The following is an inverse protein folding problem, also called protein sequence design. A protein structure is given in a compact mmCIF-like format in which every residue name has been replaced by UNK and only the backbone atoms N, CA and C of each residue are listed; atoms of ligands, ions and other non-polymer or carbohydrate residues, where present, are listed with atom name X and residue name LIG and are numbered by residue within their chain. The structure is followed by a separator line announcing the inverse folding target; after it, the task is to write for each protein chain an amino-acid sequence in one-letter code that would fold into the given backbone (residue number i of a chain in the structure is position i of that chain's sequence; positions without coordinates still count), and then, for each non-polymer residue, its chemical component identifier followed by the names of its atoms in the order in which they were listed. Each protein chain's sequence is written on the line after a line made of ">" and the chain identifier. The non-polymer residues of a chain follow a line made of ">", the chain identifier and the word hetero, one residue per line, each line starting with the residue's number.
data_IF_546101076075
#
_entry.id   IF_546101076075
#
_cell.length_a   1.000
_cell.length_b   1.000
_cell.length_c   1.000
_cell.angle_alpha   90.00
_cell.angle_beta   90.00
_cell.angle_gamma   90.00
#
_symmetry.space_group_name_H-M   'P 1'
#
loop_
_entity.id
_entity.type
_entity.pdbx_description
1 polymer ?
#
# COMPACT_ATOMS: atom_id res chain seq x y z
N UNK A 1 -5.18 -6.57 -10.88
CA UNK A 1 -3.69 -5.90 -10.21
C UNK A 1 -2.79 -5.84 -11.59
N UNK A 2 -1.84 -5.11 -10.90
CA UNK A 2 -0.67 -4.76 -12.09
C UNK A 2 0.19 -5.01 -11.18
N UNK A 3 1.48 -5.84 -11.56
CA UNK A 3 2.42 -6.40 -10.79
C UNK A 3 4.00 -6.29 -11.66
N UNK A 4 4.57 -4.85 -10.86
CA UNK A 4 6.02 -4.25 -11.27
C UNK A 4 6.90 -4.92 -10.01
N UNK A 5 8.14 -5.95 -10.75
CA UNK A 5 9.08 -6.28 -9.84
C UNK A 5 8.88 -7.27 -9.27
N UNK A 6 8.86 -8.13 -7.78
CA UNK A 6 9.14 -9.20 -6.91
C UNK A 6 7.89 -8.96 -5.98
N UNK A 7 6.90 -9.64 -5.66
CA UNK A 7 5.28 -9.24 -5.10
C UNK A 7 5.55 -10.17 -4.53
N UNK A 8 6.53 -11.41 -4.47
CA UNK A 8 5.74 -12.46 -3.39
C UNK A 8 6.28 -12.09 -1.88
N UNK A 9 5.77 -12.63 -0.87
CA UNK A 9 6.15 -13.08 0.47
C UNK A 9 6.49 -14.35 0.62
N UNK A 10 7.09 -13.58 1.55
CA UNK A 10 8.13 -15.12 2.15
C UNK A 10 7.12 -15.34 3.46
N UNK A 11 6.85 -16.47 4.19
CA UNK A 11 5.93 -16.76 5.22
C UNK A 11 5.87 -15.76 6.08
N UNK A 12 4.61 -14.82 7.11
CA UNK A 12 4.35 -14.09 7.97
C UNK A 12 4.78 -12.12 7.53
N UNK A 13 4.68 -12.05 6.83
CA UNK A 13 5.30 -11.14 6.54
C UNK A 13 4.14 -9.46 7.21
N UNK A 14 4.40 -8.74 7.39
CA UNK A 14 3.45 -7.78 7.99
C UNK A 14 3.58 -6.37 7.01
N UNK A 15 1.98 -6.29 7.51
CA UNK A 15 1.06 -5.08 5.88
C UNK A 15 0.50 -4.36 7.13
N UNK A 16 1.48 -2.94 6.48
CA UNK A 16 0.53 -1.87 7.27
C UNK A 16 0.00 -1.10 5.91
N UNK A 17 -1.33 -0.56 6.55
CA UNK A 17 -1.46 0.59 5.29
C UNK A 17 -1.92 1.81 6.15
N UNK A 18 -1.39 2.80 5.10
CA UNK A 18 -1.18 4.40 4.93
C UNK A 18 -2.23 5.19 4.46
N UNK A 19 -3.26 5.79 5.54
CA UNK A 19 -4.62 5.84 5.49
C UNK A 19 -3.95 7.97 5.74
N UNK A 20 -4.44 8.69 5.23
CA UNK A 20 -4.38 10.42 5.24
C UNK A 20 -4.89 10.15 6.34
N UNK A 21 -5.06 11.74 6.97
CA UNK A 21 -6.56 11.95 7.54
C UNK A 21 -7.44 12.36 6.71
N UNK A 22 -9.01 11.77 7.09
CA UNK A 22 -10.38 11.61 5.84
C UNK A 22 -10.60 13.29 5.38
N UNK A 23 -10.60 13.22 4.28
CA UNK A 23 -10.63 14.66 4.27
C UNK A 23 -12.07 14.10 3.54
N UNK A 24 -13.10 14.95 3.58
CA UNK A 24 -14.93 14.79 2.83
C UNK A 24 -14.76 14.00 1.71
N UNK A 25 -13.72 13.63 0.82
CA UNK A 25 -13.91 13.40 -0.97
C UNK A 25 -13.20 12.07 -0.24
N UNK A 26 -12.57 11.87 0.82
CA UNK A 26 -12.15 10.22 0.68
C UNK A 26 -12.82 9.22 0.97
N UNK A 27 -13.69 9.69 1.68
CA UNK A 27 -14.59 8.21 2.35
C UNK A 27 -13.78 7.70 3.45
N UNK A 28 -14.49 6.54 4.46
CA UNK A 28 -13.82 5.92 5.30
C UNK A 28 -13.73 4.47 4.10
N UNK A 29 -12.31 3.78 4.51
CA UNK A 29 -12.66 2.61 4.46
C UNK A 29 -12.97 1.32 4.89
N UNK A 30 -14.07 0.89 4.25
CA UNK A 30 -14.45 -0.27 5.01
C UNK A 30 -13.75 -2.24 5.02
N UNK A 31 -12.64 -1.85 4.18
CA UNK A 31 -11.66 -2.64 4.01
C UNK A 31 -9.84 -2.73 4.32
N UNK A 32 -9.58 -3.69 4.63
CA UNK A 32 -8.22 -2.87 5.03
C UNK A 32 -7.34 -4.95 4.50
N UNK A 33 -5.88 -4.23 4.16
CA UNK A 33 -4.95 -5.46 4.09
C UNK A 33 -4.33 -5.53 5.40
N UNK A 34 -4.00 -4.87 6.29
CA UNK A 34 -3.18 -4.80 7.21
C UNK A 34 -3.52 -3.60 8.29
N UNK A 35 -2.75 -3.04 9.02
CA UNK A 35 -2.67 -2.32 10.44
C UNK A 35 -2.56 -1.42 9.73
N UNK A 36 -4.03 -0.44 9.87
CA UNK A 36 -3.99 1.10 9.80
C UNK A 36 -3.00 1.81 10.77
N UNK A 37 -2.33 3.01 10.14
CA UNK A 37 -1.53 3.70 10.32
C UNK A 37 -1.85 5.27 9.62
N UNK A 38 -1.88 6.02 10.68
CA UNK A 38 -2.98 7.70 10.19
C UNK A 38 -1.11 8.28 10.29
N UNK A 39 -1.94 9.49 9.13
CA UNK A 39 -0.92 10.17 8.84
C UNK A 39 -0.42 11.35 10.82
N UNK A 40 0.49 11.20 11.05
CA UNK A 40 0.87 11.86 11.97
C UNK A 40 1.50 10.70 13.03
N UNK A 41 1.02 9.64 12.82
CA UNK A 41 1.32 8.33 13.73
C UNK A 41 2.73 7.72 13.03
N UNK A 42 3.56 7.16 13.91
CA UNK A 42 5.01 6.48 13.77
C UNK A 42 4.53 5.43 12.58
N UNK A 43 5.14 5.10 11.85
CA UNK A 43 5.13 4.03 11.17
C UNK A 43 5.85 3.33 11.21
N UNK A 44 5.40 1.82 11.10
CA UNK A 44 6.63 0.87 12.01
C UNK A 44 6.79 0.15 10.63
N UNK A 45 8.12 -0.03 10.79
CA UNK A 45 8.87 -1.26 9.63
C UNK A 45 7.84 -2.19 9.06
N UNK A 46 7.81 -2.46 8.16
CA UNK A 46 7.03 -3.47 7.53
C UNK A 46 7.50 -3.90 6.42
N UNK A 47 6.88 -5.42 5.48
CA UNK A 47 7.27 -5.95 4.41
C UNK A 47 6.40 -5.55 3.35
N UNK A 48 5.11 -4.93 3.79
CA UNK A 48 4.26 -4.45 2.83
C UNK A 48 3.79 -3.23 3.24
N UNK A 49 3.17 -2.21 2.31
CA UNK A 49 3.11 -1.01 2.51
C UNK A 49 1.82 -0.80 1.06
N UNK A 50 0.42 -0.70 1.93
CA UNK A 50 -0.61 -0.40 1.01
C UNK A 50 -1.09 1.23 1.59
N UNK A 51 -0.90 1.66 0.30
CA UNK A 51 -1.15 3.75 -0.09
C UNK A 51 -2.68 3.59 -0.93
N UNK A 52 -3.23 4.88 -0.94
CA UNK A 52 -3.87 5.32 -1.95
C UNK A 52 -3.26 6.59 -1.91
N UNK A 53 -3.34 6.69 -3.60
CA UNK A 53 -3.30 7.97 -4.12
C UNK A 53 -1.72 8.44 -3.52
N UNK A 54 -0.68 7.99 -3.51
CA UNK A 54 0.83 7.94 -2.85
C UNK A 54 1.84 9.29 -3.69
N UNK A 55 1.08 9.54 -4.55
CA UNK A 55 1.56 10.73 -5.60
C UNK A 55 0.58 11.96 -5.08
N UNK A 56 -0.02 12.24 -4.03
CA UNK A 56 -0.75 13.61 -3.22
C UNK A 56 -0.10 13.16 -1.94
N UNK A 57 0.30 12.57 -1.70
CA UNK A 57 0.61 12.31 0.05
C UNK A 57 2.45 12.01 -0.01
N UNK A 58 3.12 13.22 0.20
CA UNK A 58 4.71 13.07 0.47
C UNK A 58 5.09 12.25 1.92
N UNK A 59 4.41 11.99 2.76
CA UNK A 59 4.48 11.04 3.82
C UNK A 59 4.64 9.85 3.56
N UNK A 60 3.51 9.35 2.67
CA UNK A 60 3.65 7.92 2.23
C UNK A 60 4.30 7.46 1.01
N UNK A 61 4.49 8.38 0.24
CA UNK A 61 5.94 8.05 -0.58
C UNK A 61 7.29 7.75 0.87
N UNK A 62 7.55 8.66 1.10
CA UNK A 62 8.47 8.91 2.08
C UNK A 62 8.69 7.37 3.20
N UNK A 63 7.48 7.15 3.37
CA UNK A 63 7.20 5.85 4.36
C UNK A 63 7.41 4.48 3.44
N UNK A 64 7.01 4.31 2.57
CA UNK A 64 6.34 3.14 1.40
C UNK A 64 8.22 2.64 0.94
N UNK A 65 8.46 4.26 0.23
CA UNK A 65 9.74 3.38 -0.50
C UNK A 65 10.97 3.48 0.43
N UNK A 66 10.76 2.04 0.49
CA UNK A 66 11.64 1.04 1.30
C UNK A 66 12.21 -0.09 0.66
N UNK A 67 13.60 0.03 0.72
CA UNK A 67 14.31 -1.31 0.33
C UNK A 67 13.87 -2.69 1.11
N UNK A 68 13.68 -3.18 0.00
CA UNK A 68 13.30 -4.52 -0.28
C UNK A 68 11.65 -4.80 0.44
N UNK A 69 10.94 -3.47 0.52
CA UNK A 69 9.77 -4.07 0.65
C UNK A 69 8.60 -3.92 -0.63
N UNK A 70 7.16 -4.37 -0.13
CA UNK A 70 6.17 -4.06 -1.12
C UNK A 70 5.68 -2.83 -1.39
N UNK A 71 5.21 -2.25 -1.74
CA UNK A 71 4.12 -1.05 -2.47
C UNK A 71 3.29 -1.66 -2.54
N UNK A 72 2.03 -1.84 -1.86
CA UNK A 72 0.56 -1.49 -3.31
C UNK A 72 -0.37 -0.79 -2.91
N UNK A 73 -0.42 0.00 -4.54
CA UNK A 73 -1.28 1.22 -4.63
C UNK A 73 -2.73 0.68 -4.98
N UNK A 74 -4.10 0.97 -3.93
CA UNK A 74 -5.10 1.22 -3.84
C UNK A 74 -6.07 2.42 -4.93
N UNK A 75 -5.25 3.05 -4.87
CA UNK A 75 -5.64 4.21 -5.94
C UNK A 75 -4.94 4.47 -7.40
N UNK A 76 -4.63 5.70 -7.28
CA UNK A 76 -4.53 6.16 -9.13
C UNK A 76 -2.85 5.90 -9.01
N UNK A 77 -2.39 4.78 -9.78
CA UNK A 77 -1.07 4.64 -10.05
C UNK A 77 -0.48 5.68 -10.87
N UNK A 78 0.11 6.53 -9.96
CA UNK A 78 0.75 7.94 -11.06
C UNK A 78 2.26 7.78 -10.09
N UNK A 79 2.39 7.76 -8.88
CA UNK A 79 3.48 7.53 -8.82
C UNK A 79 3.98 5.86 -8.40
N UNK A 80 5.62 6.05 -8.32
CA UNK A 80 6.27 4.43 -8.73
C UNK A 80 7.43 4.93 -7.15
N UNK A 81 7.55 3.78 -6.75
CA UNK A 81 8.80 3.42 -5.35
C UNK A 81 10.00 3.18 -6.44
N UNK A 82 11.13 3.49 -5.53
CA UNK A 82 12.13 3.43 -6.58
C UNK A 82 13.82 2.67 -5.86
N UNK A 83 13.03 2.03 -4.69
CA UNK A 83 13.88 1.26 -3.89
C UNK A 83 13.16 0.25 -3.47
N UNK A 84 11.88 -0.02 -3.39
CA UNK A 84 11.00 -0.95 -2.91
C UNK A 84 11.42 -2.05 -4.56
N UNK A 85 11.52 -3.08 -3.67
CA UNK A 85 11.35 -4.89 -4.47
C UNK A 85 10.20 -5.07 -5.79
N UNK A 86 9.43 -4.45 -5.10
CA UNK A 86 8.18 -4.90 -5.82
C UNK A 86 6.87 -4.07 -5.58
N UNK A 87 5.64 -3.71 -7.13
CA UNK A 87 4.94 -2.86 -6.76
C UNK A 87 4.04 -3.26 -7.38
N UNK A 88 2.70 -3.03 -6.62
CA UNK A 88 1.72 -3.71 -7.20
C UNK A 88 0.71 -2.63 -7.34
N UNK A 89 -0.42 -2.30 -8.30
CA UNK A 89 -1.31 -1.41 -8.95
C UNK A 89 -3.01 -2.18 -8.79
N UNK A 90 -3.58 -2.11 -7.59
CA UNK A 90 -5.05 -2.55 -7.56
C UNK A 90 -5.81 -2.12 -8.22
N UNK A 91 -5.77 -0.25 -8.76
CA UNK A 91 -6.86 0.00 -9.21
C UNK A 91 -7.92 0.12 -8.09
N UNK A 92 -8.09 0.13 -7.25
CA UNK A 92 -9.19 0.40 -6.64
C UNK A 92 -8.80 -0.13 -5.09
N UNK A 93 -9.65 -0.29 -4.03
CA UNK A 93 -9.53 -0.56 -2.92
C UNK A 93 -10.63 -1.68 -2.10
N UNK A 94 -12.12 -1.60 -3.53
CA UNK A 94 -12.88 -2.67 -3.28
C UNK A 94 -12.59 -4.03 -2.51
N UNK A 95 -13.57 -4.98 -1.80
CA UNK A 95 -12.73 -6.23 -1.10
C UNK A 95 -12.00 -6.98 -2.87
N UNK A 96 -12.73 -7.64 -3.22
CA UNK A 96 -12.48 -8.13 -4.79
C UNK A 96 -11.13 -7.78 -5.29
N UNK A 97 -10.70 -6.11 -5.43
CA UNK A 97 -9.61 -5.85 -5.71
C UNK A 97 -8.46 -6.18 -4.26
N UNK A 98 -8.73 -6.55 -3.22
CA UNK A 98 -7.50 -6.51 -2.30
C UNK A 98 -7.32 -8.36 -1.99
N UNK A 99 -8.72 -8.76 -2.82
CA UNK A 99 -8.43 -9.88 -2.89
C UNK A 99 -7.43 -10.66 -3.59
N UNK A 100 -7.80 -10.30 -5.33
CA UNK A 100 -6.63 -10.06 -5.94
C UNK A 100 -5.30 -9.61 -5.73
N UNK A 101 -5.07 -8.93 -4.49
CA UNK A 101 -3.76 -8.48 -4.00
C UNK A 101 -3.44 -9.60 -3.46
N UNK A 102 -4.39 -9.86 -2.38
CA UNK A 102 -3.73 -10.98 -1.28
C UNK A 102 -3.34 -12.23 -1.97
N UNK A 103 -4.13 -12.95 -3.56
CA UNK A 103 -3.29 -13.87 -4.26
C UNK A 103 -2.25 -13.50 -4.78
N UNK A 104 -2.26 -12.49 -5.28
CA UNK A 104 -0.56 -12.06 -5.88
C UNK A 104 0.49 -12.04 -5.01
N UNK A 105 0.07 -11.98 -3.47
CA UNK A 105 1.22 -11.85 -2.38
C UNK A 105 1.27 -13.10 -1.91
N UNK A 106 0.42 -13.99 -2.29
CA UNK A 106 0.76 -15.86 -1.62
C UNK A 106 1.56 -16.64 -2.25
#
# INVERSE_FOLDING_TARGET
>A
VRVEGDGSLVRAARIVELRPVANIAAGEFEHALGAVVREGDPVPPADVYVVRDAHRHQWMRAAADVEGAIVVETGLPVWRPTRARGYIAAFGGSRASLEAVSEVLS
#
